data_IF_325677763193
#
_entry.id   IF_325677763193
#
_cell.length_a   1.000
_cell.length_b   1.000
_cell.length_c   1.000
_cell.angle_alpha   90.00
_cell.angle_beta   90.00
_cell.angle_gamma   90.00
#
_symmetry.space_group_name_H-M   'P 1'
#
loop_
_entity.id
_entity.type
_entity.pdbx_description
1 polymer ?
#
# COMPACT_ATOMS: atom_id res chain seq x y z
N UNK A 1 22.74 80.38 28.89
CA UNK A 1 22.02 80.22 29.73
C UNK A 1 20.53 79.36 29.22
N UNK A 2 20.60 77.68 29.18
CA UNK A 2 19.05 77.25 28.92
C UNK A 2 18.32 77.22 27.71
N UNK A 3 18.37 75.59 26.96
CA UNK A 3 18.53 74.24 27.22
C UNK A 3 18.91 73.27 26.05
N UNK A 4 19.27 72.06 26.34
CA UNK A 4 19.83 70.91 25.44
C UNK A 4 18.25 69.90 25.15
N UNK A 5 17.83 70.20 23.97
CA UNK A 5 16.59 69.16 23.39
C UNK A 5 17.79 68.43 22.68
N UNK A 6 17.33 66.73 23.79
CA UNK A 6 18.35 65.67 23.32
C UNK A 6 16.76 64.89 22.18
N UNK A 7 16.92 64.82 20.95
CA UNK A 7 16.56 63.80 20.24
C UNK A 7 17.05 62.05 20.53
N UNK A 8 15.68 61.90 21.39
CA UNK A 8 15.97 60.21 21.57
C UNK A 8 15.63 59.61 20.47
N UNK A 9 16.13 58.82 19.46
CA UNK A 9 15.25 58.38 17.96
C UNK A 9 15.41 56.89 18.97
N UNK A 10 14.10 56.70 19.44
CA UNK A 10 13.91 55.31 19.62
C UNK A 10 14.08 54.17 18.12
N UNK A 11 15.06 53.54 17.71
CA UNK A 11 15.15 52.68 16.82
C UNK A 11 14.28 51.21 17.73
N UNK A 12 13.36 51.65 16.18
CA UNK A 12 12.05 49.90 16.06
C UNK A 12 13.50 48.93 15.69
N UNK A 13 13.89 47.96 16.28
CA UNK A 13 14.66 46.68 15.81
C UNK A 13 13.54 45.86 16.02
N UNK A 14 12.75 45.59 14.37
CA UNK A 14 12.07 44.53 13.75
C UNK A 14 12.50 43.45 14.23
N UNK A 15 12.70 42.31 15.01
CA UNK A 15 13.20 40.65 15.14
C UNK A 15 12.15 40.10 14.20
N UNK A 16 12.59 39.87 12.99
CA UNK A 16 12.17 38.95 12.12
C UNK A 16 12.26 37.48 12.80
N UNK A 17 11.94 37.13 13.60
CA UNK A 17 11.91 35.91 13.98
C UNK A 17 11.09 34.98 12.96
N UNK A 18 11.60 34.36 12.04
CA UNK A 18 11.44 33.59 11.10
C UNK A 18 10.91 32.68 11.47
N UNK A 19 9.94 31.92 11.70
CA UNK A 19 9.16 30.78 12.40
C UNK A 19 9.70 29.65 11.35
N UNK A 20 11.17 29.22 11.33
CA UNK A 20 11.46 28.14 10.88
C UNK A 20 10.91 27.35 11.74
N UNK A 21 9.86 26.48 11.41
CA UNK A 21 9.42 25.30 11.50
C UNK A 21 10.67 24.13 11.03
N UNK A 22 11.03 23.96 12.51
CA UNK A 22 12.33 22.90 12.93
C UNK A 22 11.11 21.91 12.42
N UNK A 23 10.38 21.28 11.40
CA UNK A 23 10.18 19.99 11.19
C UNK A 23 11.42 19.20 11.69
N UNK A 24 11.54 17.91 12.67
CA UNK A 24 12.73 17.09 12.83
C UNK A 24 12.87 16.29 11.80
N UNK A 25 14.03 16.16 11.07
CA UNK A 25 14.42 15.06 10.01
C UNK A 25 13.88 13.90 10.72
N UNK A 26 12.60 13.32 10.22
CA UNK A 26 12.86 11.63 10.64
C UNK A 26 13.50 11.03 9.66
N UNK A 27 14.38 9.91 9.90
CA UNK A 27 14.90 9.37 9.22
C UNK A 27 13.51 7.71 9.52
N UNK A 28 13.11 7.34 8.73
CA UNK A 28 12.49 6.11 8.67
C UNK A 28 13.72 4.57 8.60
N UNK A 29 13.43 4.17 9.61
CA UNK A 29 14.33 2.74 9.17
C UNK A 29 12.93 1.63 8.41
N UNK A 30 13.24 0.52 8.34
CA UNK A 30 13.28 -0.63 7.34
C UNK A 30 12.25 -1.36 8.22
N UNK A 31 12.21 -1.70 9.26
CA UNK A 31 11.69 -2.09 10.50
C UNK A 31 10.63 -1.21 10.59
N UNK A 32 10.52 0.04 10.86
CA UNK A 32 9.33 1.11 10.95
C UNK A 32 8.65 0.75 9.43
N UNK A 33 8.96 0.98 8.83
CA UNK A 33 8.00 0.20 7.07
C UNK A 33 7.41 -0.67 7.20
N UNK A 34 8.28 -1.97 7.98
CA UNK A 34 7.54 -3.22 7.95
C UNK A 34 6.40 -2.81 8.71
N UNK A 35 6.48 -2.30 10.26
CA UNK A 35 5.53 -2.32 11.23
C UNK A 35 4.25 -1.74 11.33
N UNK A 36 4.88 -1.05 9.62
CA UNK A 36 3.69 0.28 9.39
C UNK A 36 2.17 -0.81 8.69
N UNK A 37 2.45 -1.93 8.04
CA UNK A 37 1.43 -3.32 7.52
C UNK A 37 1.31 -3.75 8.99
N UNK A 38 1.77 -3.83 9.96
CA UNK A 38 0.87 -4.39 11.15
C UNK A 38 -0.43 -3.17 11.68
N UNK A 39 -0.71 -2.00 11.01
CA UNK A 39 -1.26 -1.28 11.27
C UNK A 39 -2.68 -1.42 10.54
N UNK A 40 -3.54 -1.89 10.99
CA UNK A 40 -4.79 -1.78 9.88
C UNK A 40 -5.58 -0.05 9.87
N UNK A 41 -5.64 0.42 10.86
CA UNK A 41 -6.59 1.78 11.71
C UNK A 41 -6.03 2.40 10.11
N UNK A 42 -4.76 2.29 9.39
CA UNK A 42 -3.63 3.08 7.85
C UNK A 42 -5.00 2.69 7.30
N UNK A 43 -5.82 1.89 6.96
CA UNK A 43 -6.46 0.92 5.70
C UNK A 43 -7.93 2.31 5.96
N UNK A 44 -7.61 3.26 6.65
CA UNK A 44 -9.16 4.33 7.16
C UNK A 44 -8.62 5.29 6.53
N UNK A 45 -7.01 5.80 6.65
CA UNK A 45 -6.56 6.99 6.80
C UNK A 45 -6.12 7.93 5.27
N UNK A 46 -6.87 9.16 5.43
CA UNK A 46 -6.70 10.00 4.38
C UNK A 46 -5.51 10.92 3.78
N UNK A 47 -4.58 10.76 5.24
CA UNK A 47 -3.24 11.31 5.13
C UNK A 47 -1.92 10.41 5.10
N UNK A 48 -2.35 9.35 3.86
CA UNK A 48 -1.48 8.52 3.94
C UNK A 48 -0.35 8.71 1.97
N UNK A 49 0.43 8.69 2.20
CA UNK A 49 1.32 9.19 1.21
C UNK A 49 0.96 8.63 -0.28
N UNK A 50 0.67 9.50 -1.64
CA UNK A 50 0.22 8.73 -2.92
C UNK A 50 1.38 7.66 -3.21
N UNK A 51 0.33 6.72 -3.73
CA UNK A 51 1.44 5.65 -4.86
C UNK A 51 1.06 5.73 -5.77
N UNK A 52 2.29 5.36 -6.52
CA UNK A 52 2.45 5.25 -8.17
C UNK A 52 2.91 3.84 -8.72
N UNK A 53 1.80 3.62 -9.61
CA UNK A 53 2.70 2.25 -10.83
C UNK A 53 3.26 2.06 -11.30
N UNK A 54 4.07 1.65 -11.62
CA UNK A 54 4.80 1.10 -12.90
C UNK A 54 4.36 -0.24 -13.41
N UNK A 55 4.34 -0.76 -14.64
CA UNK A 55 3.97 -2.04 -14.93
C UNK A 55 4.15 -2.20 -16.04
N UNK A 56 4.07 -3.93 -16.84
CA UNK A 56 4.03 -4.02 -18.27
C UNK A 56 3.25 -3.15 -19.44
N UNK A 57 2.39 -2.39 -18.52
CA UNK A 57 0.90 -2.30 -19.77
C UNK A 57 1.62 -1.58 -20.97
N UNK A 58 0.24 -1.97 -22.35
CA UNK A 58 0.67 -1.62 -23.17
C UNK A 58 0.85 -0.22 -23.48
N UNK A 59 1.77 0.53 -24.00
CA UNK A 59 1.32 1.48 -24.37
C UNK A 59 0.84 2.75 -25.28
N UNK A 60 0.60 1.68 -25.89
CA UNK A 60 -0.67 1.56 -26.98
C UNK A 60 -2.38 1.94 -26.82
N UNK A 61 -2.41 0.95 -25.29
CA UNK A 61 -3.73 1.00 -24.79
C UNK A 61 -4.30 -0.34 -25.16
N UNK A 62 -3.43 -0.93 -26.46
CA UNK A 62 -3.78 -2.11 -26.39
C UNK A 62 -3.68 -3.56 -25.50
N UNK A 63 -3.85 -4.65 -25.67
CA UNK A 63 -3.74 -5.77 -24.71
C UNK A 63 -2.67 -6.70 -24.56
N UNK A 64 -1.49 -6.04 -25.62
CA UNK A 64 -0.15 -6.69 -25.27
C UNK A 64 1.04 -6.18 -24.12
N UNK A 65 0.31 -6.36 -22.70
CA UNK A 65 0.47 -5.83 -21.60
C UNK A 65 1.88 -6.89 -21.01
N UNK A 66 2.74 -7.24 -21.79
CA UNK A 66 4.13 -8.11 -20.96
C UNK A 66 5.16 -7.46 -21.90
N UNK A 67 6.12 -7.84 -21.01
CA UNK A 67 7.55 -7.53 -21.68
C UNK A 67 7.85 -6.10 -22.03
N UNK A 68 6.37 -4.86 -21.75
CA UNK A 68 7.41 -3.19 -22.07
C UNK A 68 7.86 -3.17 -20.91
N UNK A 69 9.16 -3.57 -20.93
CA UNK A 69 10.02 -3.22 -20.30
C UNK A 69 11.03 -1.22 -20.34
N UNK A 70 10.90 -0.85 -19.60
CA UNK A 70 11.74 1.08 -19.16
C UNK A 70 13.12 1.16 -19.96
N UNK A 71 13.83 0.48 -20.20
CA UNK A 71 15.27 0.20 -20.95
C UNK A 71 16.13 -1.34 -20.92
N UNK A 72 17.06 -1.33 -21.73
CA UNK A 72 17.94 -2.27 -21.45
C UNK A 72 18.53 -2.10 -20.30
N UNK A 73 18.95 -3.28 -19.39
CA UNK A 73 20.03 -3.57 -18.32
C UNK A 73 21.26 -3.36 -18.74
N UNK A 74 21.92 -3.35 -17.33
CA UNK A 74 23.75 -3.16 -17.21
C UNK A 74 24.24 -4.08 -17.51
N UNK A 75 23.52 -5.22 -17.58
CA UNK A 75 24.28 -6.82 -18.50
C UNK A 75 23.54 -6.96 -19.22
N UNK A 76 24.08 -7.36 -20.44
CA UNK A 76 23.64 -7.85 -21.96
C UNK A 76 22.31 -9.13 -21.34
N UNK A 77 21.70 -8.96 -22.30
CA UNK A 77 20.23 -10.09 -21.78
C UNK A 77 19.41 -9.58 -20.88
N UNK A 78 19.63 -8.66 -20.20
CA UNK A 78 18.86 -7.96 -18.61
C UNK A 78 18.55 -6.60 -19.81
N UNK A 79 17.18 -6.20 -18.73
CA UNK A 79 15.97 -5.28 -18.47
C UNK A 79 15.91 -4.88 -17.57
N UNK A 80 15.97 -3.66 -17.31
CA UNK A 80 15.01 -2.75 -16.31
C UNK A 80 13.64 -2.46 -16.24
N UNK A 81 13.19 -3.19 -15.06
CA UNK A 81 11.66 -2.94 -14.62
C UNK A 81 11.28 -1.71 -14.19
N UNK A 82 12.19 -1.14 -13.97
CA UNK A 82 11.78 -0.01 -12.48
C UNK A 82 12.88 1.23 -12.46
N UNK A 83 13.03 2.58 -12.51
CA UNK A 83 13.73 3.17 -11.93
C UNK A 83 13.22 4.40 -11.10
N UNK A 84 13.52 4.21 -9.64
CA UNK A 84 12.81 4.87 -8.56
C UNK A 84 13.71 5.77 -8.38
N UNK A 85 13.34 7.06 -8.24
CA UNK A 85 14.34 8.47 -7.49
C UNK A 85 13.75 8.98 -6.14
N UNK A 86 14.62 9.97 -5.73
CA UNK A 86 14.32 10.33 -4.57
C UNK A 86 14.29 9.64 -3.23
N UNK A 87 13.82 10.06 -1.65
CA UNK A 87 13.76 9.07 -0.67
C UNK A 87 12.55 8.55 -0.93
N UNK A 88 12.42 7.21 -0.75
CA UNK A 88 10.95 6.02 -0.81
C UNK A 88 10.90 4.85 -0.43
N UNK A 89 9.87 4.03 -1.02
CA UNK A 89 10.26 2.84 -0.82
C UNK A 89 8.99 1.78 -2.18
N UNK A 90 9.69 0.77 -2.49
CA UNK A 90 8.48 0.01 -3.07
C UNK A 90 7.51 -0.25 -2.33
N UNK A 91 6.32 -0.20 -2.31
CA UNK A 91 5.31 -0.63 -2.32
C UNK A 91 4.75 -1.98 -1.91
N UNK A 92 4.31 -2.37 -3.05
CA UNK A 92 4.22 -3.82 -3.88
C UNK A 92 4.86 -4.28 -4.97
N UNK A 93 5.68 -5.25 -4.97
CA UNK A 93 5.64 -6.17 -6.33
C UNK A 93 4.96 -7.03 -6.86
N UNK A 94 4.74 -7.35 -7.78
CA UNK A 94 3.96 -8.06 -8.65
C UNK A 94 4.53 -8.31 -10.19
N UNK A 95 4.55 -9.90 -9.82
CA UNK A 95 5.30 -10.54 -11.44
C UNK A 95 4.31 -11.31 -11.32
N UNK A 96 4.36 -11.80 -12.81
CA UNK A 96 4.35 -13.86 -13.15
C UNK A 96 4.48 -13.73 -14.63
N UNK A 97 4.32 -14.79 -15.03
CA UNK A 97 4.78 -15.18 -16.28
C UNK A 97 6.16 -15.84 -16.92
N UNK A 98 6.79 -16.25 -15.74
CA UNK A 98 8.37 -16.71 -15.03
C UNK A 98 8.25 -17.78 -13.95
N UNK A 99 9.29 -18.54 -14.34
CA UNK A 99 9.35 -19.44 -13.33
C UNK A 99 9.70 -19.60 -11.90
N UNK A 100 9.86 -20.01 -10.70
CA UNK A 100 10.74 -19.19 -9.68
C UNK A 100 12.15 -19.53 -9.20
N UNK A 101 12.81 -19.76 -10.17
CA UNK A 101 14.33 -19.48 -10.37
C UNK A 101 14.72 -18.49 -10.83
N UNK A 102 13.44 -17.41 -11.74
CA UNK A 102 13.86 -16.35 -12.67
C UNK A 102 14.60 -15.45 -11.57
N UNK A 103 16.11 -14.76 -12.16
CA UNK A 103 16.58 -13.85 -11.20
C UNK A 103 16.11 -12.78 -11.41
N UNK A 104 16.65 -11.81 -10.36
CA UNK A 104 16.60 -10.44 -10.00
C UNK A 104 17.37 -9.87 -9.36
N UNK A 105 17.38 -8.75 -10.05
CA UNK A 105 18.45 -7.60 -8.99
C UNK A 105 18.26 -6.13 -8.52
N UNK A 106 18.39 -5.45 -7.50
CA UNK A 106 18.13 -4.41 -6.97
C UNK A 106 19.57 -4.43 -6.71
N UNK A 107 19.56 -2.19 -7.40
CA UNK A 107 20.48 -1.95 -7.03
C UNK A 107 20.09 0.00 -6.44
N UNK A 108 20.67 -0.05 -5.40
CA UNK A 108 20.37 0.82 -4.21
C UNK A 108 21.14 2.40 -4.99
N UNK A 109 20.87 3.60 -4.53
CA UNK A 109 21.71 4.82 -4.36
C UNK A 109 22.91 5.22 -5.47
N UNK A 110 22.97 4.45 -6.53
CA UNK A 110 23.80 4.49 -7.46
C UNK A 110 24.74 3.32 -7.22
N UNK A 111 25.03 2.59 -6.43
CA UNK A 111 25.68 1.38 -6.49
C UNK A 111 25.69 0.55 -7.95
N UNK A 112 27.25 0.26 -8.33
CA UNK A 112 27.59 -0.51 -9.29
C UNK A 112 27.45 -1.81 -9.39
N UNK A 113 26.98 -2.26 -8.33
CA UNK A 113 26.89 -4.29 -8.05
C UNK A 113 25.85 -4.25 -7.33
N UNK A 114 24.96 -5.12 -7.90
CA UNK A 114 23.64 -5.33 -6.99
C UNK A 114 23.69 -5.34 -5.70
N UNK A 115 22.51 -4.85 -4.57
CA UNK A 115 22.83 -5.45 -3.53
C UNK A 115 21.60 -6.21 -3.25
N UNK A 116 20.90 -6.49 -3.83
CA UNK A 116 19.66 -7.91 -3.62
C UNK A 116 20.04 -8.47 -5.34
N UNK A 117 20.46 -9.44 -5.10
CA UNK A 117 20.84 -10.90 -6.19
C UNK A 117 19.64 -11.85 -5.71
N UNK A 118 19.02 -11.80 -6.17
CA UNK A 118 17.91 -13.05 -5.78
C UNK A 118 16.96 -13.71 -7.05
N UNK A 119 15.92 -14.61 -6.52
CA UNK A 119 14.81 -15.18 -7.43
C UNK A 119 13.45 -14.81 -7.49
N UNK A 120 12.43 -14.91 -8.17
CA UNK A 120 10.93 -15.08 -7.57
C UNK A 120 10.93 -15.81 -6.63
N UNK A 121 11.14 -17.01 -6.69
CA UNK A 121 11.03 -17.92 -5.44
C UNK A 121 11.14 -17.10 -4.32
N UNK A 122 12.73 -16.90 -4.08
CA UNK A 122 13.31 -16.61 -2.75
C UNK A 122 12.86 -15.44 -2.43
N UNK A 123 12.41 -14.50 -3.42
CA UNK A 123 11.80 -13.00 -2.83
C UNK A 123 10.15 -12.74 -2.83
N UNK A 124 9.62 -14.32 -3.25
CA UNK A 124 7.99 -13.88 -3.27
C UNK A 124 7.70 -15.42 -2.42
N UNK A 125 8.22 -15.42 -0.89
CA UNK A 125 7.72 -16.41 -0.21
C UNK A 125 8.87 -17.56 0.43
N UNK A 126 10.11 -17.73 -0.28
CA UNK A 126 11.48 -18.82 0.15
C UNK A 126 11.61 -18.04 1.30
N UNK A 127 11.51 -16.84 1.51
CA UNK A 127 13.07 -16.35 2.67
C UNK A 127 12.29 -15.39 3.17
N UNK A 128 12.72 -14.95 4.96
CA UNK A 128 12.92 -14.05 5.45
C UNK A 128 13.67 -12.82 5.02
N UNK A 129 12.97 -11.80 5.05
CA UNK A 129 11.12 -11.31 5.47
C UNK A 129 10.30 -12.04 4.76
N UNK A 130 10.19 -12.18 3.36
CA UNK A 130 9.40 -12.10 2.70
C UNK A 130 8.49 -13.45 2.57
N UNK A 131 8.39 -13.95 3.63
CA UNK A 131 7.09 -15.36 4.03
C UNK A 131 5.85 -14.78 3.60
N UNK A 132 5.04 -15.41 3.94
CA UNK A 132 3.01 -15.48 3.34
C UNK A 132 2.58 -15.02 5.06
N UNK A 133 2.05 -14.45 4.88
CA UNK A 133 1.31 -13.68 3.84
C UNK A 133 1.87 -12.37 3.33
N UNK A 134 2.89 -12.20 4.01
CA UNK A 134 3.52 -10.79 3.30
C UNK A 134 3.92 -10.61 1.55
N UNK A 135 4.48 -11.78 1.53
CA UNK A 135 4.87 -12.35 -0.04
C UNK A 135 4.44 -13.82 -0.06
N UNK A 136 4.50 -14.39 -1.73
CA UNK A 136 3.74 -15.55 -2.02
C UNK A 136 3.35 -15.98 -3.12
N UNK A 137 3.52 -16.84 -3.74
CA UNK A 137 3.21 -17.37 -5.07
C UNK A 137 1.72 -18.08 -5.18
N UNK A 138 0.89 -17.07 -5.13
CA UNK A 138 -0.96 -17.88 -5.37
C UNK A 138 -1.78 -17.21 -6.69
N UNK A 139 -2.47 -18.21 -6.89
CA UNK A 139 -3.01 -17.80 -8.29
C UNK A 139 -1.96 -17.63 -9.41
N UNK A 140 -1.49 -18.62 -9.57
CA UNK A 140 -0.06 -18.30 -10.56
C UNK A 140 0.43 -16.89 -10.76
N UNK A 141 0.32 -16.17 -9.92
CA UNK A 141 1.08 -14.94 -9.64
C UNK A 141 1.95 -14.61 -8.38
N UNK A 142 3.49 -13.90 -8.61
CA UNK A 142 4.41 -13.86 -7.52
C UNK A 142 4.25 -12.78 -7.21
N UNK A 143 4.12 -11.98 -5.58
CA UNK A 143 4.03 -10.91 -5.02
C UNK A 143 4.78 -10.68 -3.86
N UNK A 144 5.14 -9.84 -3.39
CA UNK A 144 5.78 -9.12 -2.14
C UNK A 144 5.42 -7.68 -1.85
N UNK A 145 4.97 -7.56 -0.81
CA UNK A 145 4.58 -6.63 -0.02
C UNK A 145 5.21 -6.21 0.97
N UNK A 146 6.90 -7.12 1.26
CA UNK A 146 7.64 -6.40 2.13
C UNK A 146 8.24 -5.01 1.31
N UNK A 147 8.20 -3.89 1.99
CA UNK A 147 8.72 -2.67 1.69
C UNK A 147 10.00 -2.55 1.07
N UNK A 148 10.15 -2.03 0.04
CA UNK A 148 11.93 -2.05 -0.25
C UNK A 148 12.36 -0.27 -0.42
N UNK A 149 12.90 -0.03 0.74
CA UNK A 149 13.62 1.30 1.06
C UNK A 149 14.80 1.83 0.40
N UNK A 150 14.63 3.15 -0.13
CA UNK A 150 15.73 3.45 -1.20
C UNK A 150 15.89 4.94 -0.93
N UNK A 151 16.88 5.51 -0.73
CA UNK A 151 16.72 7.06 -0.05
C UNK A 151 17.27 7.64 -1.36
N UNK A 152 17.53 7.68 -2.52
CA UNK A 152 18.23 8.39 -3.68
C UNK A 152 17.54 7.64 -4.86
N UNK A 153 18.01 6.32 -5.22
CA UNK A 153 17.59 5.48 -6.40
C UNK A 153 17.36 4.16 -6.19
N UNK A 154 16.00 3.42 -6.54
CA UNK A 154 15.97 1.98 -6.90
C UNK A 154 15.38 1.41 -8.45
N UNK A 155 17.33 0.89 -8.75
CA UNK A 155 16.65 -0.05 -10.24
C UNK A 155 16.30 -1.45 -9.55
N UNK A 156 15.55 -1.82 -10.56
CA UNK A 156 15.37 -3.36 -10.53
C UNK A 156 15.17 -3.74 -11.94
N UNK A 157 16.05 -4.79 -12.03
CA UNK A 157 16.57 -5.69 -12.96
C UNK A 157 16.01 -7.16 -13.44
N UNK A 158 15.72 -7.55 -14.28
CA UNK A 158 15.87 -9.16 -14.35
C UNK A 158 16.04 -9.41 -16.07
N UNK A 159 16.23 -10.71 -16.32
CA UNK A 159 16.53 -11.18 -17.56
C UNK A 159 14.92 -10.92 -18.60
N UNK A 160 15.48 -10.74 -19.35
CA UNK A 160 13.97 -10.04 -20.96
C UNK A 160 13.77 -11.30 -21.26
N UNK A 161 12.24 -10.61 -21.78
CA UNK A 161 11.40 -11.68 -22.12
C UNK A 161 11.32 -11.25 -24.21
N UNK A 162 10.68 -12.09 -24.83
CA UNK A 162 10.38 -11.76 -26.21
C UNK A 162 9.13 -11.22 -26.12
N UNK A 163 8.90 -10.53 -26.91
CA UNK A 163 7.47 -9.80 -27.88
C UNK A 163 7.23 -10.33 -29.08
N UNK A 164 8.24 -11.32 -29.42
CA UNK A 164 7.60 -12.03 -31.16
C UNK A 164 7.16 -12.65 -30.93
N UNK A 165 6.13 -13.33 -31.81
CA UNK A 165 5.36 -14.56 -31.58
C UNK A 165 6.41 -15.94 -31.60
N UNK A 166 5.69 -16.72 -30.67
CA UNK A 166 6.42 -17.82 -30.35
C UNK A 166 7.83 -16.89 -28.82
N UNK A 167 7.65 -15.56 -28.32
CA UNK A 167 8.78 -15.08 -28.04
C UNK A 167 8.53 -15.95 -26.28
N UNK A 168 8.62 -16.69 -25.64
CA UNK A 168 8.79 -16.72 -24.22
C UNK A 168 10.07 -16.50 -23.34
N UNK A 169 9.90 -15.91 -22.33
CA UNK A 169 8.52 -16.01 -21.42
C UNK A 169 7.82 -14.72 -21.81
N UNK A 170 6.74 -14.79 -21.17
CA UNK A 170 6.21 -13.43 -21.65
C UNK A 170 5.63 -12.49 -19.98
N UNK A 171 6.62 -11.49 -20.10
CA UNK A 171 6.71 -11.43 -18.11
C UNK A 171 5.29 -9.88 -17.87
N UNK A 172 4.56 -10.04 -17.20
CA UNK A 172 3.99 -9.64 -16.60
C UNK A 172 4.23 -8.88 -15.41
N UNK A 173 4.57 -7.40 -15.50
CA UNK A 173 5.09 -6.89 -13.74
C UNK A 173 4.48 -5.65 -13.36
N UNK A 174 4.18 -5.60 -12.27
CA UNK A 174 3.46 -4.31 -11.48
C UNK A 174 4.41 -4.07 -10.37
N UNK A 175 4.94 -2.39 -10.20
CA UNK A 175 5.71 -2.32 -9.44
C UNK A 175 4.99 -0.61 -8.55
N UNK A 176 3.96 -1.04 -7.31
CA UNK A 176 3.80 -0.31 -6.77
C UNK A 176 5.12 0.36 -5.73
N UNK A 177 5.35 1.77 -6.31
CA UNK A 177 5.78 2.60 -5.12
C UNK A 177 5.24 4.01 -4.25
N UNK A 178 5.87 4.47 -3.35
CA UNK A 178 5.97 5.67 -2.27
C UNK A 178 6.83 6.42 -1.97
N UNK A 179 6.81 7.75 -2.79
CA UNK A 179 7.45 8.88 -2.14
C UNK A 179 7.69 9.46 -0.99
N UNK A 180 8.57 9.47 -0.37
CA UNK A 180 8.27 10.45 1.11
C UNK A 180 8.38 11.51 0.97
N UNK A 181 7.24 12.47 1.82
CA UNK A 181 7.01 13.60 1.62
C UNK A 181 8.43 14.56 2.34
N UNK A 182 8.64 16.13 1.57
CA UNK A 182 9.56 16.98 1.80
C UNK A 182 9.99 16.87 2.81
N UNK A 183 11.51 16.88 2.97
CA UNK A 183 11.97 16.55 4.78
C UNK A 183 12.28 15.54 5.72
N UNK A 184 11.47 14.32 5.05
CA UNK A 184 11.68 13.00 5.51
C UNK A 184 13.02 12.12 4.45
N UNK A 185 13.64 11.59 5.37
CA UNK A 185 14.63 10.56 4.70
C UNK A 185 13.96 8.99 5.47
N UNK A 186 14.77 8.25 4.66
CA UNK A 186 14.65 6.77 4.83
C UNK A 186 16.18 5.74 4.39
N UNK A 187 16.36 4.94 5.78
CA UNK A 187 17.48 4.05 4.94
C UNK A 187 16.98 2.94 3.74
N UNK A 188 18.12 2.85 2.40
CA UNK A 188 17.85 2.47 1.73
C UNK A 188 18.03 1.04 2.63
N UNK A 189 17.54 -0.30 1.64
CA UNK A 189 17.27 -1.48 1.99
C UNK A 189 18.26 -2.34 3.00
N UNK A 190 18.89 -2.66 3.84
CA UNK A 190 20.34 -3.33 4.57
C UNK A 190 20.63 -4.16 3.46
N UNK A 191 22.08 -4.93 3.65
CA UNK A 191 22.18 -6.09 2.96
C UNK A 191 21.27 -7.22 3.72
N UNK A 192 21.51 -7.29 4.99
CA UNK A 192 21.29 -8.51 5.76
C UNK A 192 19.79 -7.82 6.58
N UNK A 193 18.76 -8.46 6.59
CA UNK A 193 18.22 -8.52 8.30
C UNK A 193 18.41 -8.11 9.70
N UNK A 194 17.99 -7.12 10.20
CA UNK A 194 18.42 -7.23 11.52
C UNK A 194 17.34 -7.92 12.10
N UNK A 195 17.60 -8.12 13.46
CA UNK A 195 16.97 -9.03 14.22
C UNK A 195 14.83 -8.19 14.61
N UNK A 196 15.43 -7.03 14.35
CA UNK A 196 14.41 -5.63 14.84
C UNK A 196 13.71 -6.14 13.49
N UNK A 197 14.21 -5.54 12.11
CA UNK A 197 13.33 -6.01 10.90
C UNK A 197 12.66 -7.37 10.58
N UNK A 198 13.17 -8.54 11.04
CA UNK A 198 12.55 -10.29 11.60
C UNK A 198 11.74 -10.00 12.51
N UNK A 199 11.86 -9.48 13.58
CA UNK A 199 10.55 -9.33 13.97
C UNK A 199 9.02 -8.57 14.10
N UNK A 200 10.08 -7.12 13.11
CA UNK A 200 8.22 -6.78 12.84
C UNK A 200 7.91 -7.31 11.68
N UNK A 201 8.19 -7.89 10.48
CA UNK A 201 7.80 -8.94 9.79
C UNK A 201 7.28 -10.49 10.20
N UNK A 202 7.53 -10.55 11.31
CA UNK A 202 6.90 -11.62 12.01
C UNK A 202 5.67 -11.19 12.47
N UNK A 203 5.67 -9.71 13.35
CA UNK A 203 4.62 -9.76 13.88
C UNK A 203 3.10 -9.02 12.92
N UNK A 204 3.62 -8.75 11.60
CA UNK A 204 2.75 -8.34 10.60
C UNK A 204 1.75 -9.83 10.01
N UNK A 205 2.83 -10.76 9.76
CA UNK A 205 2.16 -11.80 9.61
C UNK A 205 0.93 -12.89 10.49
N UNK A 206 1.74 -12.41 12.15
CA UNK A 206 1.03 -12.77 13.04
C UNK A 206 -0.49 -11.74 13.34
N UNK A 207 -0.47 -10.62 12.61
CA UNK A 207 -1.48 -9.44 12.45
C UNK A 207 -2.47 -10.05 11.13
N UNK A 208 -1.89 -10.37 10.21
CA UNK A 208 -2.76 -10.75 9.28
C UNK A 208 -3.37 -12.14 9.42
N UNK A 209 -2.67 -12.85 9.88
CA UNK A 209 -3.18 -14.54 10.23
C UNK A 209 -4.13 -14.42 11.37
N UNK A 210 -3.67 -13.58 12.47
CA UNK A 210 -4.94 -12.81 13.36
C UNK A 210 -6.11 -12.92 12.91
N UNK A 211 -7.49 -13.51 13.41
CA UNK A 211 -8.83 -12.99 13.05
C UNK A 211 -8.82 -11.59 13.46
N UNK A 212 -9.31 -11.03 11.88
CA UNK A 212 -9.70 -9.32 12.18
C UNK A 212 -11.06 -9.27 12.35
N UNK A 213 -11.83 -10.22 13.52
CA UNK A 213 -12.82 -10.29 14.10
C UNK A 213 -12.48 -9.70 15.44
N UNK A 214 -11.51 -9.55 16.22
CA UNK A 214 -10.95 -9.57 17.78
C UNK A 214 -10.53 -7.94 17.82
N UNK A 215 -10.44 -6.51 17.01
CA UNK A 215 -9.73 -5.33 17.13
C UNK A 215 -10.38 -4.19 18.10
N UNK A 216 -9.69 -3.82 18.84
CA UNK A 216 -10.18 -2.59 19.54
C UNK A 216 -9.76 -1.32 18.91
N UNK A 217 -10.59 -0.62 18.87
CA UNK A 217 -10.07 0.51 18.63
C UNK A 217 -10.76 1.42 20.08
N UNK A 218 -9.65 1.90 20.61
CA UNK A 218 -9.64 2.63 21.87
C UNK A 218 -10.17 4.54 21.36
N UNK A 219 -11.22 4.31 21.72
CA UNK A 219 -11.86 5.60 21.79
C UNK A 219 -13.10 5.86 20.59
N UNK A 220 -13.11 5.01 19.61
CA UNK A 220 -14.16 4.49 18.72
C UNK A 220 -15.69 4.53 19.47
N UNK A 221 -16.64 5.64 18.93
CA UNK A 221 -17.93 5.03 19.41
C UNK A 221 -18.32 3.52 18.32
N UNK A 222 -18.78 2.56 18.70
CA UNK A 222 -19.37 1.53 18.44
C UNK A 222 -21.08 1.67 18.17
N UNK A 223 -21.79 1.56 17.09
CA UNK A 223 -23.22 1.10 17.38
C UNK A 223 -23.72 -0.22 16.77
N UNK A 224 -24.42 -0.92 17.06
CA UNK A 224 -24.71 -2.19 16.83
C UNK A 224 -26.61 -2.08 16.56
N UNK A 225 -26.81 -2.04 15.07
CA UNK A 225 -28.03 -2.49 14.87
C UNK A 225 -28.48 -3.75 14.48
N UNK A 226 -29.66 -4.54 15.18
CA UNK A 226 -30.30 -5.99 15.16
C UNK A 226 -31.59 -5.58 14.38
N UNK A 227 -31.97 -6.10 13.85
CA UNK A 227 -33.42 -6.81 13.68
C UNK A 227 -33.57 -7.01 12.15
N UNK A 228 -34.99 -7.13 11.41
CA UNK A 228 -35.29 -7.71 10.58
C UNK A 228 -35.65 -6.71 9.04
N UNK A 229 -35.09 -6.42 7.92
CA UNK A 229 -35.08 -5.99 6.86
C UNK A 229 -36.50 -7.08 5.84
N UNK A 230 -37.21 -6.15 5.72
CA UNK A 230 -38.04 -6.99 4.68
C UNK A 230 -37.60 -6.02 3.35
N UNK A 231 -38.19 -7.19 2.30
CA UNK A 231 -37.90 -7.13 0.87
C UNK A 231 -38.00 -5.78 0.82
N UNK A 232 -37.34 -4.71 -0.46
CA UNK A 232 -37.63 -3.76 -1.26
C UNK A 232 -37.97 -2.56 0.32
N UNK A 233 -37.79 -2.78 1.65
CA UNK A 233 -37.17 -2.02 2.59
C UNK A 233 -35.97 -1.24 2.88
N UNK A 234 -35.60 -0.51 3.09
CA UNK A 234 -34.10 0.47 3.67
C UNK A 234 -34.57 0.46 5.19
N UNK A 235 -33.23 0.65 5.21
CA UNK A 235 -33.09 1.05 6.96
C UNK A 235 -31.65 1.58 7.50
N UNK A 236 -32.13 3.05 8.09
CA UNK A 236 -31.07 3.61 8.60
C UNK A 236 -30.27 2.72 9.80
N UNK A 237 -28.47 2.68 9.64
CA UNK A 237 -28.34 1.87 10.40
C UNK A 237 -27.20 2.19 11.55
N UNK A 238 -26.48 3.59 10.98
CA UNK A 238 -26.46 4.21 12.23
C UNK A 238 -25.91 6.14 11.32
N UNK A 239 -26.57 6.95 12.17
CA UNK A 239 -25.89 8.72 11.34
C UNK A 239 -25.19 9.28 12.53
N UNK A 240 -24.29 9.83 11.75
CA UNK A 240 -23.18 10.86 12.69
C UNK A 240 -23.38 12.16 12.15
N UNK A 241 -23.05 12.78 13.28
CA UNK A 241 -23.17 14.07 12.74
C UNK A 241 -21.38 14.88 13.50
N UNK A 242 -21.38 15.68 12.57
CA UNK A 242 -19.91 16.26 12.89
C UNK A 242 -18.52 15.74 12.08
N UNK A 243 -17.03 15.88 11.60
CA UNK A 243 -16.44 15.22 11.39
C UNK A 243 -16.24 13.52 12.37
N UNK A 244 -15.65 13.04 11.23
CA UNK A 244 -15.86 11.36 11.89
C UNK A 244 -14.63 10.34 11.14
N UNK A 245 -14.27 9.38 11.28
CA UNK A 245 -13.74 8.26 10.31
C UNK A 245 -14.55 6.90 10.83
N UNK A 246 -14.78 5.85 9.84
CA UNK A 246 -15.65 5.01 10.17
C UNK A 246 -14.41 3.77 9.86
N UNK A 247 -13.89 3.28 10.94
CA UNK A 247 -13.09 2.52 11.06
C UNK A 247 -13.12 1.12 10.20
N UNK A 248 -14.15 0.51 11.18
CA UNK A 248 -14.93 -0.71 10.94
C UNK A 248 -16.33 -0.96 10.52
N UNK A 249 -16.68 -1.71 9.41
CA UNK A 249 -17.88 -2.42 9.17
C UNK A 249 -18.38 -3.58 9.65
N UNK A 250 -18.85 -4.28 10.57
CA UNK A 250 -19.59 -5.42 10.70
C UNK A 250 -20.45 -6.17 10.43
N UNK A 251 -20.83 -7.04 9.71
CA UNK A 251 -22.13 -7.24 9.59
C UNK A 251 -22.17 -8.92 8.99
N UNK A 252 -23.47 -9.27 10.16
CA UNK A 252 -23.87 -10.85 10.35
C UNK A 252 -25.18 -10.95 10.18
N UNK A 253 -25.56 -10.96 8.40
CA UNK A 253 -26.67 -11.31 7.99
C UNK A 253 -26.50 -12.86 8.42
N UNK A 254 -28.18 -13.32 8.60
CA UNK A 254 -28.82 -14.61 8.84
C UNK A 254 -28.94 -15.45 7.35
N UNK A 255 -28.01 -15.93 8.02
CA UNK A 255 -27.71 -17.68 6.20
C UNK A 255 -28.07 -18.39 5.98
N UNK A 256 -27.63 -18.55 7.74
CA UNK A 256 -27.76 -19.99 7.87
C UNK A 256 -29.25 -20.61 8.04
N UNK A 257 -30.52 -20.08 7.75
CA UNK A 257 -31.66 -20.43 7.55
C UNK A 257 -31.75 -20.69 6.04
N UNK A 258 -31.21 -20.18 5.40
CA UNK A 258 -30.69 -20.41 3.51
C UNK A 258 -29.89 -21.90 3.32
N UNK A 259 -30.87 -22.76 2.69
CA UNK A 259 -30.43 -24.37 2.83
C UNK A 259 -29.67 -23.74 1.10
N UNK A 260 -29.42 -23.14 0.65
CA UNK A 260 -28.42 -23.42 -0.92
C UNK A 260 -27.43 -22.42 -0.85
N UNK A 261 -25.85 -22.32 -1.50
CA UNK A 261 -25.02 -21.59 -1.86
C UNK A 261 -25.51 -20.46 -2.45
N UNK A 262 -26.24 -21.11 -3.66
CA UNK A 262 -26.46 -19.89 -4.18
C UNK A 262 -27.70 -19.21 -3.74
N UNK A 263 -28.87 -19.40 -2.69
CA UNK A 263 -29.46 -18.46 -2.11
C UNK A 263 -28.93 -17.46 -1.69
N UNK A 264 -27.83 -17.88 -0.65
CA UNK A 264 -26.92 -17.02 0.31
C UNK A 264 -26.14 -15.76 -0.48
N UNK A 265 -25.52 -16.52 -1.93
CA UNK A 265 -24.96 -15.43 -2.87
C UNK A 265 -26.18 -14.47 -3.30
N UNK A 266 -27.11 -14.91 -3.85
CA UNK A 266 -28.86 -14.16 -4.16
C UNK A 266 -28.60 -12.98 -3.07
N UNK A 267 -28.76 -13.49 -2.13
CA UNK A 267 -28.82 -12.35 -1.07
C UNK A 267 -27.83 -11.62 -0.51
N UNK A 268 -26.63 -11.99 -0.79
CA UNK A 268 -25.71 -10.82 -0.44
C UNK A 268 -25.40 -10.14 -1.51
N UNK A 269 -25.82 -10.50 -2.39
CA UNK A 269 -26.35 -9.54 -3.82
C UNK A 269 -27.08 -8.68 -4.01
N UNK A 270 -28.55 -9.02 -3.11
CA UNK A 270 -29.81 -8.46 -3.05
C UNK A 270 -29.38 -7.16 -1.97
N UNK A 271 -28.74 -7.50 -1.09
CA UNK A 271 -28.50 -6.69 0.19
C UNK A 271 -27.17 -5.41 -0.11
N UNK A 272 -28.02 -4.35 -0.26
CA UNK A 272 -27.10 -3.14 -1.04
C UNK A 272 -26.46 -1.96 0.49
N UNK A 273 -25.96 -2.08 0.53
CA UNK A 273 -25.26 -1.07 1.61
C UNK A 273 -25.43 0.68 0.94
N UNK A 274 -25.82 1.32 1.60
CA UNK A 274 -26.03 2.71 1.17
C UNK A 274 -25.28 3.10 1.98
N UNK A 275 -24.11 4.56 1.78
CA UNK A 275 -23.36 5.72 2.28
C UNK A 275 -23.52 6.90 1.76
N UNK A 276 -23.55 8.18 2.72
CA UNK A 276 -24.43 9.09 2.24
C UNK A 276 -22.83 9.90 3.14
N UNK A 277 -22.04 10.87 2.43
CA UNK A 277 -21.27 11.56 2.92
C UNK A 277 -21.59 13.29 3.04
N UNK A 278 -21.44 14.21 4.02
CA UNK A 278 -21.25 15.33 3.98
C UNK A 278 -22.86 15.84 3.54
N UNK A 279 -23.54 15.57 4.17
CA UNK A 279 -25.43 15.92 3.17
C UNK A 279 -25.55 15.69 1.85
N UNK A 280 -24.77 14.38 0.98
CA UNK A 280 -24.74 14.80 -0.18
C UNK A 280 -26.42 13.78 -0.34
N UNK A 281 -26.90 14.33 -1.58
CA UNK A 281 -28.37 13.78 -1.36
C UNK A 281 -28.12 12.14 -2.46
N UNK A 282 -27.33 11.90 -2.86
CA UNK A 282 -26.94 10.99 -3.70
C UNK A 282 -25.72 10.07 -2.66
N UNK A 283 -26.40 8.84 -3.14
CA UNK A 283 -25.40 7.76 -2.02
C UNK A 283 -23.87 7.94 -2.80
N UNK A 284 -22.46 7.87 -2.07
CA UNK A 284 -21.27 8.12 -2.37
C UNK A 284 -20.84 6.34 -2.73
N UNK A 285 -21.44 5.50 -1.26
CA UNK A 285 -21.32 4.01 -1.91
C UNK A 285 -22.81 3.54 -1.94
N UNK A 286 -22.90 2.81 -3.12
CA UNK A 286 -23.68 1.95 -3.16
C UNK A 286 -23.09 0.71 -3.71
N UNK A 287 -22.93 -0.28 -2.95
CA UNK A 287 -22.65 -1.71 -3.23
C UNK A 287 -23.56 -2.90 -2.51
N UNK A 288 -23.82 -4.23 -3.59
CA UNK A 288 -24.05 -5.08 -2.54
C UNK A 288 -23.35 -5.50 -1.72
N UNK A 289 -23.68 -6.11 -0.32
CA UNK A 289 -22.53 -6.28 0.79
C UNK A 289 -21.88 -7.56 0.36
N UNK A 290 -22.65 -8.55 -0.57
CA UNK A 290 -21.34 -9.24 -0.95
C UNK A 290 -20.15 -8.99 -1.29
N UNK A 291 -20.26 -7.99 -2.84
CA UNK A 291 -19.56 -7.81 -3.31
C UNK A 291 -18.27 -6.67 -2.46
N UNK A 292 -18.38 -6.06 -1.48
CA UNK A 292 -17.83 -5.24 -0.19
C UNK A 292 -17.05 -6.16 0.73
N UNK A 293 -17.91 -6.87 0.93
CA UNK A 293 -17.02 -8.08 2.09
C UNK A 293 -16.18 -8.96 0.53
N UNK A 294 -16.23 -8.61 -0.20
CA UNK A 294 -15.31 -9.72 -1.10
C UNK A 294 -15.24 -11.19 -1.07
N UNK A 295 -16.83 -11.50 -0.71
CA UNK A 295 -17.53 -12.75 -0.93
C UNK A 295 -18.18 -13.16 -2.32
N UNK A 296 -17.43 -12.39 -3.39
CA UNK A 296 -17.50 -12.88 -4.85
C UNK A 296 -16.82 -14.40 -5.22
N UNK A 297 -17.34 -14.93 -6.14
CA UNK A 297 -17.24 -16.14 -5.95
C UNK A 297 -16.74 -17.37 -5.13
N UNK A 298 -17.85 -17.21 -4.32
CA UNK A 298 -17.59 -18.71 -3.29
C UNK A 298 -18.56 -19.36 -3.52
N UNK A 299 -18.31 -19.90 -4.56
CA UNK A 299 -18.89 -21.58 -5.47
C UNK A 299 -18.01 -23.10 -4.59
#
# INVERSE_FOLDING_TARGET
MKKAAGIVLAGLILALAGCAWWTPHTVFTWADLIQQLADPGRLARLDMPSSALISSCDPTGGNDDFNNFLRPGRTPGWVVLADLRGPGYMTRFWFTGAEPDHPLRFYFDGESVPRVITTLGDYCGGQEPGLAPLAAHQNYCWFSFVPVPYQKRLIIETPGGGQQPGGWPRLFYQINYASLPRGQSVESLPRAPTAEDLAAARRVREVWNASLFQRSYPAAAAQVTNGLLAAGAARELWQLAGPGLIREFWFEPELASLSSPLAREQLLRELILRSHWDHSSAASVAVPLGDLCGSCWQR
#
